data_IF_604112540203
#
_entry.id   IF_604112540203
#
_cell.length_a   1.000
_cell.length_b   1.000
_cell.length_c   1.000
_cell.angle_alpha   90.00
_cell.angle_beta   90.00
_cell.angle_gamma   90.00
#
_symmetry.space_group_name_H-M   'P 1'
#
loop_
_entity.id
_entity.type
_entity.pdbx_description
1 polymer ?
#
# COMPACT_ATOMS: atom_id res chain seq x y z
N UNK A 1 0.87 4.37 21.97
CA UNK A 1 0.21 4.59 21.10
C UNK A 1 -0.26 3.27 19.96
N UNK A 2 -1.77 3.24 20.14
CA UNK A 2 -1.78 1.63 19.53
C UNK A 2 -1.50 2.45 18.01
N UNK A 3 -0.75 1.41 17.57
CA UNK A 3 -0.45 1.39 15.98
C UNK A 3 -0.88 1.66 15.41
N UNK A 4 -1.12 2.10 13.80
CA UNK A 4 -2.26 2.21 12.70
C UNK A 4 -2.56 1.43 12.13
N UNK A 5 -3.58 1.03 11.50
CA UNK A 5 -3.55 -0.43 10.61
C UNK A 5 -4.01 0.02 9.29
N UNK A 6 -3.29 -0.61 7.92
CA UNK A 6 -3.67 -0.62 6.73
C UNK A 6 -3.92 -1.28 5.84
N UNK A 7 -5.27 -0.72 4.96
CA UNK A 7 -6.39 -1.68 4.49
C UNK A 7 -5.35 -1.48 3.07
N UNK A 8 -4.43 -2.44 2.47
CA UNK A 8 -4.11 -2.15 0.78
C UNK A 8 -5.12 -2.97 -0.09
N UNK A 9 -6.25 -2.38 -0.63
CA UNK A 9 -7.16 -2.86 -1.60
C UNK A 9 -6.70 -2.82 -2.77
N UNK A 10 -6.94 -3.67 -3.94
CA UNK A 10 -6.77 -3.99 -4.81
C UNK A 10 -7.50 -4.45 -6.20
N UNK A 11 -8.39 -3.29 -6.51
CA UNK A 11 -9.59 -3.33 -7.25
C UNK A 11 -8.69 -4.21 -8.79
N UNK A 12 -9.47 -5.41 -9.45
CA UNK A 12 -8.52 -6.26 -10.58
C UNK A 12 -9.13 -5.71 -11.46
N UNK A 13 -8.91 -4.93 -12.42
CA UNK A 13 -9.42 -4.01 -13.35
C UNK A 13 -9.44 -5.32 -15.24
N UNK A 14 -10.82 -4.94 -15.53
CA UNK A 14 -10.57 -5.75 -16.86
C UNK A 14 -9.69 -5.11 -17.93
N UNK A 15 -9.80 -3.54 -17.98
CA UNK A 15 -9.32 -3.13 -19.09
C UNK A 15 -9.22 -1.65 -18.83
N UNK A 16 -8.52 -0.87 -19.66
CA UNK A 16 -8.50 0.66 -19.68
C UNK A 16 -9.40 1.24 -19.77
N UNK A 17 -11.17 0.90 -20.43
CA UNK A 17 -11.78 1.81 -20.12
C UNK A 17 -12.62 1.56 -18.77
N UNK A 18 -12.61 0.20 -18.62
CA UNK A 18 -13.41 0.02 -17.16
C UNK A 18 -12.13 0.17 -16.18
N UNK A 19 -10.75 0.61 -16.10
CA UNK A 19 -10.26 1.37 -15.10
C UNK A 19 -10.47 2.98 -14.93
N UNK A 20 -11.15 3.68 -16.02
CA UNK A 20 -11.05 5.24 -16.01
C UNK A 20 -12.80 5.04 -15.53
N UNK A 21 -13.62 4.28 -15.36
CA UNK A 21 -14.90 4.26 -14.77
C UNK A 21 -14.52 3.79 -13.05
N UNK A 22 -13.51 3.41 -13.06
CA UNK A 22 -13.31 3.14 -11.83
C UNK A 22 -12.54 3.95 -10.82
N UNK A 23 -11.98 4.47 -11.62
CA UNK A 23 -10.88 6.07 -10.89
C UNK A 23 -12.85 7.26 -10.85
N UNK A 24 -13.05 7.37 -11.65
CA UNK A 24 -14.52 8.25 -11.79
C UNK A 24 -14.82 7.44 -9.52
N UNK A 25 -15.46 6.34 -9.99
CA UNK A 25 -16.22 5.52 -8.76
C UNK A 25 -15.30 6.03 -7.59
N UNK A 26 -13.63 6.04 -7.44
CA UNK A 26 -13.17 6.52 -6.76
C UNK A 26 -12.97 7.75 -5.75
N UNK A 27 -12.68 8.33 -6.81
CA UNK A 27 -13.23 10.19 -6.90
C UNK A 27 -13.67 10.46 -6.37
N UNK A 28 -15.06 10.15 -7.26
CA UNK A 28 -16.52 10.79 -6.93
C UNK A 28 -17.44 10.36 -5.47
N UNK A 29 -16.86 9.10 -5.57
CA UNK A 29 -18.01 8.48 -4.36
C UNK A 29 -17.19 7.98 -3.04
N UNK A 30 -16.16 6.90 -3.42
CA UNK A 30 -15.49 6.04 -2.14
C UNK A 30 -14.87 7.00 -1.25
N UNK A 31 -14.04 7.98 -1.92
CA UNK A 31 -12.83 8.58 -1.32
C UNK A 31 -13.71 9.88 -0.27
N UNK A 32 -14.52 10.50 -0.88
CA UNK A 32 -15.58 11.33 -0.20
C UNK A 32 -15.95 10.71 1.32
N UNK A 33 -16.86 9.76 1.04
CA UNK A 33 -17.23 9.09 2.17
C UNK A 33 -16.28 8.26 3.21
N UNK A 34 -15.18 8.01 2.45
CA UNK A 34 -13.98 7.22 3.24
C UNK A 34 -13.91 8.90 4.19
N UNK A 35 -13.27 10.27 3.73
CA UNK A 35 -13.36 11.46 4.38
C UNK A 35 -14.16 11.47 5.52
N UNK A 36 -15.51 11.71 5.15
CA UNK A 36 -16.98 11.75 5.83
C UNK A 36 -16.87 10.83 7.12
N UNK A 37 -16.27 9.60 6.66
CA UNK A 37 -16.01 8.79 7.56
C UNK A 37 -14.72 9.31 8.92
N UNK A 38 -13.99 9.97 8.70
CA UNK A 38 -12.90 10.18 9.20
C UNK A 38 -11.87 10.03 8.94
N UNK A 39 -11.47 9.02 7.56
CA UNK A 39 -10.60 8.59 6.84
C UNK A 39 -9.73 9.59 6.53
N UNK A 40 -8.08 9.85 6.89
CA UNK A 40 -7.97 11.02 6.65
C UNK A 40 -6.66 11.15 5.35
N UNK A 41 -5.85 9.75 5.20
CA UNK A 41 -5.11 9.11 4.35
C UNK A 41 -5.50 8.29 3.21
N UNK A 42 -5.63 8.64 2.44
CA UNK A 42 -6.33 7.42 1.59
C UNK A 42 -4.82 7.26 0.21
N UNK A 43 -4.43 6.66 -0.33
CA UNK A 43 -3.36 6.58 -1.75
C UNK A 43 -4.25 5.92 -2.52
N UNK A 44 -4.07 6.38 -3.69
CA UNK A 44 -5.03 5.64 -4.97
C UNK A 44 -3.39 5.59 -5.90
N UNK A 45 -3.27 4.64 -6.79
CA UNK A 45 -2.49 4.22 -8.08
C UNK A 45 -2.43 3.36 -8.78
N UNK A 46 -1.66 3.38 -9.77
CA UNK A 46 -1.80 2.32 -11.27
C UNK A 46 -0.73 1.76 -11.51
N UNK A 47 -0.66 0.91 -12.02
CA UNK A 47 0.82 -0.12 -12.58
C UNK A 47 1.53 0.95 -13.17
N UNK A 48 2.85 1.24 -12.85
CA UNK A 48 3.83 2.14 -13.66
C UNK A 48 4.16 1.03 -15.20
N UNK A 49 4.78 -0.09 -14.20
CA UNK A 49 5.68 -0.57 -15.66
C UNK A 49 4.80 -2.12 -16.37
N UNK A 50 3.83 -2.34 -15.81
CA UNK A 50 2.88 -3.49 -16.76
C UNK A 50 1.81 -3.19 -17.06
N UNK A 51 2.17 -2.58 -18.79
CA UNK A 51 0.58 -2.29 -19.05
C UNK A 51 -0.64 -3.22 -19.82
N UNK A 52 -0.23 -3.98 -18.96
CA UNK A 52 -1.43 -4.98 -19.28
C UNK A 52 -2.44 -5.02 -17.88
N UNK A 53 -1.52 -4.75 -16.78
CA UNK A 53 -2.03 -4.62 -15.35
C UNK A 53 -2.73 -3.47 -15.31
N UNK A 54 -4.17 -3.10 -15.24
CA UNK A 54 -5.31 -2.35 -15.47
C UNK A 54 -5.57 -2.20 -13.40
N UNK A 55 -4.86 -2.90 -12.73
CA UNK A 55 -5.32 -2.92 -11.54
C UNK A 55 -5.46 -1.72 -10.81
N UNK A 56 -5.96 -1.38 -10.16
CA UNK A 56 -5.92 0.21 -9.17
C UNK A 56 -5.64 -0.61 -7.77
N UNK A 57 -4.46 -0.08 -7.11
CA UNK A 57 -4.40 -0.19 -5.85
C UNK A 57 -4.34 1.04 -4.95
N UNK A 58 -5.00 0.61 -3.52
CA UNK A 58 -5.73 1.85 -2.75
C UNK A 58 -5.27 1.33 -1.51
N UNK A 59 -4.26 2.48 -1.11
CA UNK A 59 -3.74 2.01 0.63
C UNK A 59 -4.70 3.00 1.25
N UNK A 60 -5.58 2.68 2.05
CA UNK A 60 -6.14 3.49 3.03
C UNK A 60 -5.68 3.04 4.78
N UNK A 61 -5.63 4.67 5.45
CA UNK A 61 -4.68 4.32 6.35
C UNK A 61 -5.88 4.47 7.93
N UNK A 62 -6.58 3.61 8.26
CA UNK A 62 -7.35 3.08 9.28
C UNK A 62 -6.81 3.55 11.05
N UNK A 63 -7.78 4.59 11.48
CA UNK A 63 -7.34 4.92 13.23
C UNK A 63 -7.50 3.73 13.57
N UNK A 64 -8.10 2.58 13.73
CA UNK A 64 -8.50 1.26 14.40
C UNK A 64 -9.03 0.35 13.79
N UNK A 65 -9.33 -1.12 14.13
CA UNK A 65 -9.80 -2.14 13.33
C UNK A 65 -11.25 -2.26 13.31
N UNK A 66 -12.29 -1.32 14.63
CA UNK A 66 -13.42 -0.82 14.64
C UNK A 66 -13.64 -0.08 13.53
N UNK A 67 -12.58 1.19 12.95
CA UNK A 67 -13.29 1.75 12.23
C UNK A 67 -13.45 0.97 10.44
N UNK A 68 -12.37 0.01 10.26
CA UNK A 68 -12.47 -0.83 9.30
C UNK A 68 -13.42 -1.53 9.24
N UNK A 69 -14.11 -2.77 10.35
CA UNK A 69 -15.37 -3.19 10.41
C UNK A 69 -16.45 -2.60 10.36
N UNK A 70 -16.33 -1.27 10.69
CA UNK A 70 -17.68 -0.16 10.53
C UNK A 70 -17.85 0.46 8.83
N UNK A 71 -17.26 0.12 8.27
CA UNK A 71 -16.86 0.67 7.17
C UNK A 71 -18.29 0.66 6.01
N UNK A 72 -18.57 -0.58 6.03
CA UNK A 72 -19.26 -0.75 4.99
C UNK A 72 -20.49 -0.93 5.27
N UNK A 73 -21.08 -0.83 6.83
CA UNK A 73 -22.06 -0.60 7.20
C UNK A 73 -22.61 0.77 7.09
N UNK A 74 -21.37 1.54 7.31
CA UNK A 74 -21.45 3.32 7.17
C UNK A 74 -21.26 3.96 5.67
N UNK A 75 -20.89 3.13 4.88
CA UNK A 75 -21.49 3.03 3.75
C UNK A 75 -23.05 3.15 2.82
N UNK A 76 -23.22 2.03 3.43
CA UNK A 76 -25.04 1.77 3.33
C UNK A 76 -25.86 2.70 3.79
N UNK A 77 -25.62 3.45 4.75
CA UNK A 77 -26.66 4.45 5.37
C UNK A 77 -25.88 5.94 4.88
N UNK A 78 -24.78 5.98 4.31
CA UNK A 78 -24.07 7.15 3.81
C UNK A 78 -24.83 7.46 2.54
N UNK A 79 -26.41 8.67 2.39
CA UNK A 79 -27.12 8.82 1.36
C UNK A 79 -26.33 9.59 -0.01
N UNK A 80 -25.21 10.35 0.18
CA UNK A 80 -24.26 10.66 -0.22
C UNK A 80 -23.54 9.94 -1.13
N UNK A 81 -23.39 8.91 -0.89
CA UNK A 81 -22.42 8.20 -0.91
C UNK A 81 -23.08 6.81 -2.36
N UNK A 82 -24.44 6.58 -1.46
CA UNK A 82 -25.07 5.83 -2.38
C UNK A 82 -25.49 6.63 -3.52
N UNK A 83 -25.66 7.63 -3.60
CA UNK A 83 -26.41 8.21 -4.90
C UNK A 83 -25.00 8.22 -6.15
N UNK A 84 -24.04 9.58 -5.66
CA UNK A 84 -22.73 9.12 -5.98
C UNK A 84 -22.58 8.17 -6.57
N UNK A 85 -22.44 6.99 -6.01
CA UNK A 85 -21.80 5.43 -6.36
C UNK A 85 -22.88 4.64 -7.41
N UNK A 86 -24.11 5.03 -7.44
CA UNK A 86 -24.78 4.23 -8.02
C UNK A 86 -24.53 3.76 -9.75
N UNK A 87 -24.18 4.72 -10.34
CA UNK A 87 -23.93 4.72 -11.63
C UNK A 87 -22.46 3.28 -11.67
N UNK A 88 -22.21 3.05 -10.56
CA UNK A 88 -21.13 2.63 -10.82
C UNK A 88 -21.18 1.41 -10.12
N UNK A 89 -21.94 0.93 -8.77
CA UNK A 89 -21.93 -0.43 -8.25
C UNK A 89 -23.31 -0.90 -9.21
N UNK A 90 -24.15 -0.38 -9.26
CA UNK A 90 -25.85 -1.00 -9.85
C UNK A 90 -25.77 -1.19 -11.86
N UNK A 91 -24.77 -1.85 -11.79
CA UNK A 91 -24.39 -1.93 -13.48
C UNK A 91 -24.70 -3.44 -13.17
N UNK A 92 -25.52 -3.69 -14.78
CA UNK A 92 -25.40 -5.49 -15.01
C UNK A 92 -24.17 -6.25 -15.16
N UNK A 93 -24.13 -7.43 -14.73
CA UNK A 93 -23.30 -8.51 -15.11
C UNK A 93 -22.47 -8.09 -15.91
N UNK A 94 -23.12 -8.02 -17.16
CA UNK A 94 -22.20 -8.15 -18.26
C UNK A 94 -20.96 -7.34 -18.66
N UNK A 95 -21.15 -5.76 -17.40
CA UNK A 95 -20.58 -4.63 -17.46
C UNK A 95 -20.06 -4.23 -16.35
N UNK A 96 -19.74 -5.25 -15.44
CA UNK A 96 -18.61 -4.96 -14.62
C UNK A 96 -17.47 -4.32 -14.69
N UNK A 97 -17.48 -3.24 -13.84
CA UNK A 97 -16.27 -2.56 -13.85
C UNK A 97 -14.99 -3.43 -13.37
N UNK A 98 -15.07 -4.27 -12.58
CA UNK A 98 -13.66 -5.43 -12.08
C UNK A 98 -14.38 -6.51 -11.38
N UNK A 99 -13.34 -7.19 -11.82
CA UNK A 99 -13.40 -8.43 -11.87
C UNK A 99 -13.54 -9.34 -10.90
N UNK A 100 -12.94 -8.50 -9.38
CA UNK A 100 -12.25 -9.00 -7.99
C UNK A 100 -11.92 -7.71 -7.09
N UNK A 101 -12.00 -7.81 -6.24
CA UNK A 101 -11.56 -6.65 -4.77
C UNK A 101 -10.93 -7.75 -4.46
N UNK A 102 -9.55 -7.31 -4.05
CA UNK A 102 -8.64 -8.62 -2.85
C UNK A 102 -8.02 -7.11 -1.81
N UNK A 103 -8.64 -7.85 -0.39
CA UNK A 103 -7.98 -6.63 0.32
C UNK A 103 -6.65 -7.26 1.39
N UNK A 104 -5.96 -6.65 1.86
CA UNK A 104 -4.98 -6.74 2.96
C UNK A 104 -5.08 -6.22 4.18
N UNK A 105 -5.47 -6.67 5.45
CA UNK A 105 -5.32 -6.00 6.43
C UNK A 105 -3.72 -6.10 6.95
N UNK A 106 -3.26 -4.90 7.14
CA UNK A 106 -1.48 -4.86 8.05
C UNK A 106 -2.16 -4.12 9.24
N UNK A 107 -1.08 -4.74 10.15
CA UNK A 107 -0.81 -4.21 11.35
C UNK A 107 0.70 -2.93 11.04
N UNK A 108 0.89 -1.51 11.33
CA UNK A 108 1.81 -1.10 11.25
C UNK A 108 3.12 -1.01 12.21
N UNK A 109 4.43 -1.40 11.91
CA UNK A 109 5.27 -1.90 12.30
C UNK A 109 5.37 -0.75 13.38
N UNK A 110 6.35 -1.11 14.52
CA UNK A 110 6.71 -0.12 16.10
C UNK A 110 7.42 0.62 15.38
N UNK A 111 8.52 0.25 14.32
CA UNK A 111 9.40 1.20 13.99
C UNK A 111 9.35 2.42 12.97
N UNK A 112 7.78 1.85 12.47
CA UNK A 112 7.35 3.23 11.54
C UNK A 112 5.47 3.16 12.21
N UNK A 113 5.38 3.71 13.14
CA UNK A 113 3.75 3.04 13.40
C UNK A 113 2.97 4.27 12.77
N UNK A 114 3.24 5.15 12.02
CA UNK A 114 2.57 6.06 11.17
C UNK A 114 3.32 6.04 9.65
N UNK A 115 2.29 6.26 8.97
CA UNK A 115 2.38 6.51 7.10
C UNK A 115 3.12 7.51 7.17
N UNK A 116 4.44 8.12 6.33
CA UNK A 116 4.96 9.14 6.36
C UNK A 116 5.12 8.77 4.72
N UNK A 117 4.22 10.31 4.15
CA UNK A 117 4.28 10.77 2.77
C UNK A 117 5.76 12.18 2.57
N UNK A 118 6.19 11.48 1.77
CA UNK A 118 7.45 12.72 1.63
C UNK A 118 6.88 14.19 1.52
N UNK A 119 6.98 15.42 1.75
CA UNK A 119 7.32 16.52 0.91
C UNK A 119 6.76 16.46 -0.01
N UNK A 120 8.24 16.57 -0.55
CA UNK A 120 8.45 16.70 -2.08
C UNK A 120 7.33 15.88 -2.86
N UNK A 121 6.59 15.16 -2.04
CA UNK A 121 5.62 13.84 -2.73
C UNK A 121 4.20 14.87 -3.50
N UNK A 122 4.26 15.81 -2.34
CA UNK A 122 2.73 16.83 -2.16
C UNK A 122 2.85 17.61 -3.54
N UNK A 123 3.97 18.03 -4.10
CA UNK A 123 4.34 19.22 -5.23
C UNK A 123 4.33 18.53 -6.54
N UNK A 124 3.44 17.60 -6.23
CA UNK A 124 3.11 17.27 -7.87
C UNK A 124 4.69 16.80 -9.17
N UNK A 125 4.71 15.61 -9.63
CA UNK A 125 5.90 15.94 -10.74
C UNK A 125 5.71 13.91 -11.24
N UNK A 126 6.64 13.64 -11.25
CA UNK A 126 6.81 12.10 -12.04
C UNK A 126 7.81 11.53 -10.84
N UNK A 127 7.16 11.36 -9.64
CA UNK A 127 7.28 10.50 -9.17
C UNK A 127 6.51 9.17 -8.60
N UNK A 128 7.36 8.16 -8.02
CA UNK A 128 7.23 6.43 -8.14
C UNK A 128 7.17 6.27 -6.70
N UNK A 129 6.41 4.96 -6.90
CA UNK A 129 6.30 4.27 -5.57
C UNK A 129 6.17 2.89 -5.62
N UNK A 130 7.45 2.28 -5.33
CA UNK A 130 7.43 0.92 -5.17
C UNK A 130 6.88 0.49 -3.57
N UNK A 131 5.64 -0.47 -4.30
CA UNK A 131 4.91 -1.80 -3.49
C UNK A 131 6.21 -2.85 -3.19
N UNK A 132 6.25 -3.56 -1.69
CA UNK A 132 6.99 -4.55 -2.25
C UNK A 132 5.77 -5.31 -1.07
N UNK A 133 6.27 -6.90 -1.18
CA UNK A 133 5.34 -7.81 -0.62
C UNK A 133 5.83 -9.07 -0.27
N UNK A 134 6.87 -9.28 1.05
CA UNK A 134 7.20 -10.43 1.55
C UNK A 134 6.92 -11.19 2.64
N UNK A 135 6.79 -12.83 1.72
CA UNK A 135 6.47 -13.93 1.98
C UNK A 135 7.13 -14.42 2.96
N UNK A 136 7.24 -15.33 3.46
CA UNK A 136 7.72 -16.26 4.68
C UNK A 136 7.45 -17.48 4.90
N UNK A 137 8.24 -18.40 5.28
CA UNK A 137 7.84 -19.76 5.02
C UNK A 137 7.20 -20.47 6.36
N UNK A 138 7.26 -19.36 7.12
CA UNK A 138 6.53 -19.48 8.55
C UNK A 138 6.62 -18.37 9.56
N UNK A 139 5.34 -18.35 10.38
CA UNK A 139 5.24 -17.10 11.35
C UNK A 139 6.67 -16.80 11.72
N UNK A 140 6.95 -17.41 12.68
CA UNK A 140 8.18 -17.55 13.51
C UNK A 140 9.33 -16.85 12.26
N UNK A 141 9.68 -17.12 10.99
CA UNK A 141 10.24 -16.08 10.03
C UNK A 141 10.10 -14.83 9.57
N UNK A 142 8.68 -14.98 9.81
CA UNK A 142 7.94 -13.64 9.24
C UNK A 142 8.03 -12.47 10.23
N UNK A 143 7.93 -13.40 11.61
CA UNK A 143 8.21 -12.35 13.01
C UNK A 143 10.00 -11.73 12.71
N UNK A 144 10.81 -12.34 12.61
CA UNK A 144 11.99 -12.06 12.73
C UNK A 144 12.34 -11.41 11.48
N UNK A 145 12.27 -11.57 10.18
CA UNK A 145 11.58 -10.78 9.42
C UNK A 145 11.05 -8.79 9.86
N UNK A 146 10.22 -8.90 10.09
CA UNK A 146 9.72 -7.62 10.95
C UNK A 146 10.44 -6.80 11.67
N UNK A 147 11.08 -8.22 12.86
CA UNK A 147 12.33 -7.50 13.65
C UNK A 147 12.78 -7.31 13.06
N UNK A 148 13.62 -7.82 12.01
CA UNK A 148 14.60 -7.42 11.36
C UNK A 148 14.71 -5.41 10.57
N UNK A 149 13.47 -5.22 10.16
CA UNK A 149 13.15 -3.93 9.73
C UNK A 149 13.11 -2.88 11.76
N UNK A 150 12.15 -3.31 12.09
CA UNK A 150 12.09 -2.89 13.61
C UNK A 150 13.84 -2.33 14.47
N UNK A 151 14.29 -3.53 14.45
CA UNK A 151 16.06 -3.35 14.64
C UNK A 151 17.33 -2.09 13.61
N UNK A 152 16.64 -2.08 12.69
CA UNK A 152 17.41 -0.93 12.11
C UNK A 152 17.23 -1.02 10.97
N UNK A 153 16.85 -1.72 10.02
CA UNK A 153 16.85 -1.76 8.73
C UNK A 153 15.50 -0.51 8.04
N UNK A 154 14.50 -0.35 8.96
CA UNK A 154 13.57 1.25 8.26
C UNK A 154 14.62 2.20 8.61
N UNK A 155 16.03 2.59 10.16
CA UNK A 155 16.74 3.63 10.03
C UNK A 155 17.51 3.66 8.93
N UNK A 156 18.24 2.66 8.62
CA UNK A 156 19.00 2.59 7.34
C UNK A 156 18.33 3.20 6.10
N UNK A 157 17.14 2.47 5.59
CA UNK A 157 16.42 3.08 4.61
C UNK A 157 16.21 5.01 4.80
N UNK A 158 15.63 5.18 5.91
CA UNK A 158 15.63 6.77 5.92
C UNK A 158 17.59 7.33 5.73
N UNK A 159 18.62 6.60 6.40
CA UNK A 159 19.63 7.21 6.57
C UNK A 159 20.12 7.41 4.89
N UNK A 160 19.63 6.60 4.25
CA UNK A 160 20.03 6.80 3.09
C UNK A 160 19.17 7.30 1.56
N UNK A 161 17.77 7.72 2.03
CA UNK A 161 17.08 8.22 1.43
C UNK A 161 16.22 7.40 0.31
N UNK A 162 16.36 6.22 0.94
CA UNK A 162 15.20 5.43 -0.01
C UNK A 162 14.00 5.27 0.32
N UNK A 163 13.31 6.41 0.74
CA UNK A 163 12.17 6.99 0.83
C UNK A 163 10.74 6.35 1.39
N UNK A 164 11.04 5.33 2.70
CA UNK A 164 10.26 4.41 3.29
C UNK A 164 8.93 5.20 3.58
N UNK A 165 7.68 5.05 3.22
CA UNK A 165 6.13 5.45 2.98
C UNK A 165 5.61 5.02 3.97
N UNK A 166 5.47 3.29 4.51
CA UNK A 166 4.33 2.76 5.26
C UNK A 166 5.11 1.30 5.25
N UNK A 167 5.59 0.46 6.38
CA UNK A 167 5.02 -0.85 6.73
C UNK A 167 4.01 -1.18 7.47
N UNK A 168 4.11 -2.91 7.12
CA UNK A 168 2.75 -3.61 7.45
C UNK A 168 3.21 -4.82 8.09
N UNK A 169 3.07 -5.62 8.64
CA UNK A 169 2.62 -6.95 8.65
C UNK A 169 1.11 -7.60 8.73
N UNK A 170 1.11 -8.97 7.38
CA UNK A 170 -0.23 -8.90 7.32
C UNK A 170 -1.06 -9.79 7.97
N UNK A 171 -2.34 -8.95 8.97
CA UNK A 171 -3.20 -10.02 9.59
C UNK A 171 -4.53 -10.32 9.07
N UNK A 172 -4.67 -10.08 7.92
CA UNK A 172 -5.93 -11.24 7.37
C UNK A 172 -5.63 -10.47 5.63
N UNK A 173 -5.31 -11.60 4.96
CA UNK A 173 -4.95 -11.43 3.18
C UNK A 173 -4.29 -12.86 2.70
N UNK A 174 -4.52 -12.60 1.85
CA UNK A 174 -3.85 -13.95 0.78
C UNK A 174 -2.18 -13.94 1.06
N UNK A 175 -1.60 -15.01 1.01
CA UNK A 175 -0.24 -15.39 0.93
C UNK A 175 0.29 -14.95 1.85
N UNK A 176 -0.18 -15.63 3.32
CA UNK A 176 0.19 -15.26 4.68
C UNK A 176 1.08 -16.21 5.14
N UNK A 177 2.23 -16.08 5.93
CA UNK A 177 2.23 -15.24 6.62
C UNK A 177 3.49 -14.07 5.87
N UNK A 178 3.07 -12.86 5.80
CA UNK A 178 4.07 -11.82 5.13
C UNK A 178 4.17 -10.49 5.78
N UNK A 179 4.45 -9.50 4.84
CA UNK A 179 4.57 -8.42 5.32
C UNK A 179 4.43 -7.47 4.04
N UNK A 180 3.86 -6.12 4.35
CA UNK A 180 4.49 -5.40 2.78
C UNK A 180 5.09 -4.03 3.17
N UNK A 181 5.32 -3.47 2.69
CA UNK A 181 5.67 -1.93 2.83
C UNK A 181 5.66 -1.22 1.45
N UNK A 182 5.88 -0.12 1.61
CA UNK A 182 5.79 0.83 0.08
C UNK A 182 7.26 2.03 0.26
N UNK A 183 8.27 2.33 -0.78
CA UNK A 183 8.98 3.20 -0.87
C UNK A 183 8.74 4.48 -2.25
N UNK A 184 9.00 5.21 -1.76
CA UNK A 184 8.82 6.66 -2.64
C UNK A 184 10.22 7.09 -3.17
N UNK A 185 10.55 7.33 -4.51
CA UNK A 185 10.94 8.19 -4.98
C UNK A 185 10.71 9.51 -6.12
N UNK A 186 11.50 10.17 -6.38
CA UNK A 186 11.14 11.24 -7.46
C UNK A 186 11.10 10.69 -9.00
N UNK A 187 11.72 10.04 -9.15
CA UNK A 187 12.13 8.94 -9.98
C UNK A 187 12.98 7.58 -10.22
N UNK A 188 12.74 6.77 -11.29
CA UNK A 188 13.29 5.77 -11.62
C UNK A 188 14.89 6.43 -10.92
N UNK A 189 15.86 6.92 -11.31
CA UNK A 189 17.01 7.22 -10.97
C UNK A 189 17.39 7.35 -9.77
N UNK A 190 16.82 8.05 -9.23
CA UNK A 190 16.77 8.31 -7.77
C UNK A 190 16.88 7.16 -6.68
N UNK A 191 15.62 6.39 -7.17
CA UNK A 191 15.39 4.97 -6.70
C UNK A 191 16.27 4.23 -6.83
N UNK A 192 17.04 4.26 -7.94
CA UNK A 192 18.36 2.84 -8.07
C UNK A 192 19.46 3.49 -7.10
N UNK A 193 19.53 4.71 -7.40
CA UNK A 193 20.83 5.17 -6.41
C UNK A 193 20.66 5.22 -5.48
N UNK A 194 19.20 5.04 -4.80
CA UNK A 194 19.23 4.90 -2.88
C UNK A 194 19.21 3.01 -2.77
N UNK A 195 18.69 2.44 -3.67
CA UNK A 195 19.07 0.80 -3.36
C UNK A 195 20.47 0.32 -3.32
N UNK A 196 21.27 1.15 -4.17
CA UNK A 196 22.52 0.83 -4.48
C UNK A 196 23.15 1.55 -2.87
N UNK A 197 22.74 2.39 -2.85
CA UNK A 197 23.44 3.11 -1.28
C UNK A 197 22.99 2.06 -0.25
N UNK A 198 21.73 1.66 -0.44
CA UNK A 198 20.93 0.91 1.17
C UNK A 198 22.18 -0.54 0.80
N UNK A 199 21.99 -1.33 -0.46
CA UNK A 199 22.61 -2.56 -0.79
C UNK A 199 24.26 -2.52 -0.17
N UNK A 200 24.56 -1.20 -0.56
CA UNK A 200 26.48 -1.23 -0.33
C UNK A 200 27.10 -0.53 1.06
N UNK A 201 25.44 -0.46 1.90
CA UNK A 201 26.05 -0.12 3.44
C UNK A 201 26.55 -1.38 3.98
N UNK A 202 27.55 -1.03 4.71
CA UNK A 202 28.21 -1.92 5.61
C UNK A 202 27.08 -2.23 6.58
N UNK A 203 26.30 -1.27 6.95
CA UNK A 203 25.37 -1.71 8.02
C UNK A 203 24.80 -2.72 7.22
N UNK A 204 23.85 -2.42 6.67
CA UNK A 204 23.33 -3.72 5.57
C UNK A 204 23.52 -5.00 5.26
N UNK A 205 25.10 -5.38 5.43
CA UNK A 205 26.01 -5.83 4.95
C UNK A 205 26.22 -6.83 6.27
N UNK A 206 26.07 -6.23 7.23
CA UNK A 206 26.06 -7.02 8.96
C UNK A 206 24.64 -7.31 9.26
N UNK A 207 23.94 -6.27 8.98
CA UNK A 207 22.63 -6.67 9.19
C UNK A 207 22.18 -8.62 9.10
N UNK A 208 22.35 -8.61 7.81
CA UNK A 208 21.72 -9.10 6.43
C UNK A 208 22.78 -10.62 7.07
N UNK A 209 23.77 -10.66 7.52
CA UNK A 209 24.63 -11.24 8.28
C UNK A 209 24.77 -12.38 9.26
N UNK A 210 23.42 -11.84 10.07
CA UNK A 210 23.48 -12.44 11.00
C UNK A 210 22.15 -13.49 11.17
N UNK A 211 22.74 -14.61 11.43
CA UNK A 211 22.20 -15.66 11.79
C UNK A 211 20.54 -15.83 11.93
N UNK A 212 20.19 -14.72 12.72
CA UNK A 212 19.04 -14.65 13.51
C UNK A 212 17.97 -14.38 12.28
N UNK A 213 18.24 -13.56 11.04
CA UNK A 213 17.62 -13.06 10.08
C UNK A 213 18.01 -13.75 8.50
N UNK A 214 18.81 -14.87 8.75
CA UNK A 214 18.65 -15.66 7.68
C UNK A 214 17.26 -16.75 7.00
N UNK A 215 17.05 -16.37 6.13
CA UNK A 215 16.35 -17.47 5.50
C UNK A 215 14.32 -16.73 5.88
N UNK A 216 14.77 -15.52 6.20
CA UNK A 216 13.30 -14.54 6.64
C UNK A 216 11.92 -14.87 5.91
N UNK A 217 12.62 -14.60 4.46
CA UNK A 217 12.39 -14.16 3.34
C UNK A 217 11.87 -15.46 1.74
N UNK A 218 10.95 -15.83 1.89
CA UNK A 218 10.58 -17.08 0.72
C UNK A 218 10.27 -16.72 -0.86
N UNK A 219 9.81 -15.14 -0.88
CA UNK A 219 9.56 -14.84 -1.93
C UNK A 219 9.35 -13.42 -2.21
N UNK A 220 9.36 -12.72 -2.50
CA UNK A 220 9.45 -11.60 -3.00
C UNK A 220 8.68 -11.11 -4.09
N UNK A 221 7.71 -10.03 -3.74
CA UNK A 221 6.51 -9.52 -4.80
C UNK A 221 7.25 -8.14 -5.38
N UNK A 222 7.25 -7.20 -5.95
CA UNK A 222 7.43 -5.81 -6.10
C UNK A 222 6.43 -4.96 -7.22
N UNK A 223 6.03 -4.19 -7.13
CA UNK A 223 5.21 -3.45 -8.13
C UNK A 223 5.23 -2.10 -7.92
N UNK A 224 5.78 -1.37 -9.11
CA UNK A 224 6.02 0.29 -9.86
C UNK A 224 4.64 0.76 -9.93
N UNK A 225 4.14 2.16 -9.01
CA UNK A 225 3.11 2.45 -9.11
C UNK A 225 3.57 3.64 -9.37
N UNK A 226 2.53 4.64 -9.99
CA UNK A 226 1.98 6.17 -10.02
C UNK A 226 0.87 6.44 -9.35
N UNK A 227 0.97 7.93 -8.62
CA UNK A 227 -0.74 8.05 -7.91
C UNK A 227 -1.59 8.37 -9.19
N UNK A 228 -2.72 8.29 -9.06
CA UNK A 228 -3.50 8.71 -9.57
C UNK A 228 -3.61 9.71 -9.59
N UNK A 229 -4.07 10.99 -10.24
CA UNK A 229 -4.54 12.25 -10.05
C UNK A 229 -5.23 13.01 -8.87
N UNK A 230 -6.57 12.38 -8.28
CA UNK A 230 -7.19 13.08 -7.58
C UNK A 230 -6.38 11.53 -6.41
N UNK A 231 -5.42 11.17 -6.12
CA UNK A 231 -4.71 10.21 -4.69
C UNK A 231 -4.21 11.43 -3.96
N UNK A 232 -4.59 11.15 -2.67
CA UNK A 232 -4.12 12.33 -1.51
C UNK A 232 -2.56 11.73 -0.67
N UNK A 233 -1.86 11.29 -1.74
CA UNK A 233 0.04 10.54 -1.00
C UNK A 233 0.25 11.17 -2.40
#
# INVERSE_FOLDING_TARGET
MAGKYYELRTYKIFDYEKQEIADQYLETALLPALTRQGVKQVGVFHNLKDENDHSIYVLIVWPTLEAFAQCNEKLGTDTVYQEAAKPHVERPLKDGIFARIETRLLKAFSGMSNLEVPAASAEGGDRIFELRLYESHTEEYARRKVDMFNDGEIQLMKDVELGPVFFGETIVGADMPNLVYMLWAANEEDHKKHWKAFLDSPRWKEMKGLAKYKDTVSKIHNWFLKPAPYSKM
#
